data_IF_192855445964
#
_entry.id   IF_192855445964
#
_cell.length_a   1.000
_cell.length_b   1.000
_cell.length_c   1.000
_cell.angle_alpha   90.00
_cell.angle_beta   90.00
_cell.angle_gamma   90.00
#
_symmetry.space_group_name_H-M   'P 1'
#
loop_
_entity.id
_entity.type
_entity.pdbx_description
1 polymer ?
#
# COMPACT_ATOMS: atom_id res chain seq x y z
N UNK A 1 16.95 -11.28 7.12
CA UNK A 1 16.84 -10.36 6.18
C UNK A 1 17.75 -9.79 5.02
N UNK A 2 18.94 -9.73 5.81
CA UNK A 2 20.49 -9.08 5.46
C UNK A 2 21.29 -10.04 4.34
N UNK A 3 21.18 -11.60 4.88
CA UNK A 3 21.60 -12.27 3.72
C UNK A 3 21.27 -12.39 2.46
N UNK A 4 19.94 -12.52 2.16
CA UNK A 4 19.99 -12.54 0.81
C UNK A 4 20.00 -11.02 0.17
N UNK A 5 19.66 -10.15 0.53
CA UNK A 5 19.95 -8.72 0.11
C UNK A 5 21.43 -8.45 0.08
N UNK A 6 22.62 -9.24 0.57
CA UNK A 6 23.77 -9.26 0.33
C UNK A 6 24.32 -10.30 -0.64
N UNK A 7 23.46 -11.17 -0.78
CA UNK A 7 23.87 -12.82 -2.27
C UNK A 7 23.01 -11.34 -3.23
N UNK A 8 22.08 -10.83 -3.11
CA UNK A 8 21.55 -10.12 -4.39
C UNK A 8 22.48 -8.92 -5.27
N UNK A 9 23.13 -8.04 -4.01
CA UNK A 9 24.20 -7.14 -4.15
C UNK A 9 25.14 -7.05 -4.33
N UNK A 10 26.30 -8.55 -4.63
CA UNK A 10 27.28 -8.45 -4.79
C UNK A 10 27.33 -8.77 -6.30
N UNK A 11 28.17 -7.79 -6.71
CA UNK A 11 29.04 -7.05 -8.48
C UNK A 11 29.81 -8.59 -9.04
N UNK A 12 29.26 -9.05 -9.97
CA UNK A 12 29.57 -9.64 -10.69
C UNK A 12 31.04 -9.60 -11.15
N UNK A 13 32.25 -8.86 -10.57
CA UNK A 13 33.13 -8.12 -11.03
C UNK A 13 34.41 -8.99 -10.42
N UNK A 14 34.57 -10.19 -9.74
CA UNK A 14 35.24 -10.87 -9.15
C UNK A 14 35.70 -12.31 -10.09
N UNK A 15 36.22 -12.33 -10.61
CA UNK A 15 36.77 -13.51 -11.25
C UNK A 15 37.84 -14.65 -10.17
N UNK A 16 37.39 -15.73 -10.42
CA UNK A 16 38.34 -16.76 -9.62
C UNK A 16 37.05 -17.30 -8.31
N UNK A 17 36.28 -18.16 -8.45
CA UNK A 17 36.43 -19.60 -7.19
C UNK A 17 35.44 -18.68 -6.00
N UNK A 18 34.56 -18.61 -6.21
CA UNK A 18 33.39 -18.70 -5.20
C UNK A 18 32.31 -19.41 -5.63
N UNK A 19 31.70 -20.18 -5.00
CA UNK A 19 30.43 -21.02 -5.18
C UNK A 19 29.73 -20.01 -5.58
N UNK A 20 28.52 -20.34 -6.68
CA UNK A 20 27.48 -19.84 -7.27
C UNK A 20 26.47 -20.42 -6.16
N UNK A 21 25.90 -19.18 -5.53
CA UNK A 21 25.02 -19.98 -4.98
C UNK A 21 23.64 -19.92 -5.40
N UNK A 22 22.90 -20.47 -6.08
CA UNK A 22 21.69 -20.57 -7.15
C UNK A 22 20.63 -20.51 -6.16
N UNK A 23 20.19 -19.58 -5.64
CA UNK A 23 19.18 -19.56 -4.76
C UNK A 23 17.47 -19.19 -4.94
N UNK A 24 17.40 -20.31 -5.49
CA UNK A 24 16.44 -20.65 -6.11
C UNK A 24 14.76 -20.05 -5.54
N UNK A 25 14.05 -18.95 -5.98
CA UNK A 25 13.27 -18.12 -5.25
C UNK A 25 11.87 -18.83 -5.95
N UNK A 26 11.18 -19.95 -5.15
CA UNK A 26 10.02 -19.64 -6.12
C UNK A 26 8.73 -18.30 -5.51
N UNK A 27 8.72 -17.54 -6.52
CA UNK A 27 7.80 -16.58 -5.99
C UNK A 27 6.20 -16.75 -6.78
N UNK A 28 6.19 -18.13 -7.16
CA UNK A 28 4.99 -18.84 -8.03
C UNK A 28 4.03 -19.63 -6.94
N UNK A 29 4.53 -20.25 -6.19
CA UNK A 29 4.45 -21.71 -5.30
C UNK A 29 4.33 -21.13 -3.90
N UNK A 30 5.19 -20.05 -3.36
CA UNK A 30 5.58 -20.13 -1.92
C UNK A 30 4.49 -20.16 -0.97
N UNK A 31 4.20 -20.56 -0.55
CA UNK A 31 3.18 -21.27 1.03
C UNK A 31 3.70 -20.48 2.09
N UNK A 32 3.09 -20.13 3.01
CA UNK A 32 3.23 -19.53 3.99
C UNK A 32 3.24 -21.24 5.13
N UNK A 33 4.71 -20.79 6.07
CA UNK A 33 4.86 -22.03 6.84
C UNK A 33 3.50 -22.21 7.70
N UNK A 34 3.20 -22.97 9.01
CA UNK A 34 2.11 -23.23 10.02
C UNK A 34 2.64 -21.90 10.84
N UNK A 35 3.79 -20.86 11.13
CA UNK A 35 4.58 -20.27 11.83
C UNK A 35 4.12 -18.91 11.46
N UNK A 36 4.33 -18.97 9.74
CA UNK A 36 4.31 -17.31 9.02
C UNK A 36 2.80 -17.64 8.87
N UNK A 37 1.90 -18.58 8.90
CA UNK A 37 0.22 -18.50 8.09
C UNK A 37 -0.70 -17.56 8.84
N UNK A 38 -0.71 -16.98 10.17
CA UNK A 38 -1.62 -16.30 10.30
C UNK A 38 -0.69 -14.31 9.86
N UNK A 39 0.36 -14.39 9.72
CA UNK A 39 1.60 -13.17 9.16
C UNK A 39 0.48 -12.76 8.03
N UNK A 40 0.83 -14.13 6.87
CA UNK A 40 0.66 -14.00 5.55
C UNK A 40 -0.90 -13.69 5.65
N UNK A 41 -1.69 -14.18 5.83
CA UNK A 41 -3.54 -14.02 5.86
C UNK A 41 -3.86 -13.23 6.48
N UNK A 42 -3.11 -11.82 7.21
CA UNK A 42 -3.39 -10.64 7.56
C UNK A 42 -2.49 -9.90 6.29
N UNK A 43 -1.10 -10.05 5.96
CA UNK A 43 -0.96 -9.33 5.02
C UNK A 43 -1.66 -9.76 3.68
N UNK A 44 -1.78 -10.76 3.53
CA UNK A 44 -2.57 -10.79 1.94
C UNK A 44 -4.27 -10.34 1.61
N UNK A 45 -4.40 -9.99 3.49
CA UNK A 45 -5.88 -9.59 3.17
C UNK A 45 -5.76 -7.65 3.32
N UNK A 46 -4.42 -7.29 3.87
CA UNK A 46 -4.31 -5.81 3.59
C UNK A 46 -4.26 -5.32 1.82
N UNK A 47 -3.24 -6.36 1.51
CA UNK A 47 -2.77 -6.07 0.18
C UNK A 47 -4.06 -6.03 -0.78
N UNK A 48 -4.78 -7.50 -0.79
CA UNK A 48 -6.00 -7.65 -1.29
C UNK A 48 -6.94 -5.90 -1.81
N UNK A 49 -7.25 -5.54 -0.52
CA UNK A 49 -7.61 -4.34 -0.70
C UNK A 49 -6.99 -2.95 -1.02
N UNK A 50 -5.71 -3.00 -1.65
CA UNK A 50 -4.57 -2.21 -2.00
C UNK A 50 -4.87 -1.79 -3.73
N UNK A 51 -5.63 -3.03 -4.05
CA UNK A 51 -6.08 -2.25 -5.69
C UNK A 51 -7.85 -1.80 -5.95
N UNK A 52 -8.17 -2.32 -4.80
CA UNK A 52 -9.60 -0.69 -4.87
C UNK A 52 -9.36 0.19 -4.38
N UNK A 53 -8.54 0.60 -3.39
CA UNK A 53 -7.88 1.77 -2.94
C UNK A 53 -7.36 2.51 -3.93
N UNK A 54 -5.78 2.16 -4.69
CA UNK A 54 -5.67 2.62 -5.96
C UNK A 54 -6.80 3.30 -7.01
N UNK A 55 -7.30 1.94 -7.30
CA UNK A 55 -8.19 2.20 -8.45
C UNK A 55 -9.39 3.24 -8.07
N UNK A 56 -9.56 3.83 -6.80
CA UNK A 56 -10.58 4.83 -5.95
C UNK A 56 -9.84 5.81 -5.89
N UNK A 57 -8.42 6.24 -6.08
CA UNK A 57 -7.42 7.17 -6.21
C UNK A 57 -7.15 7.53 -7.50
N UNK A 58 -6.89 6.93 -8.46
CA UNK A 58 -7.17 7.32 -9.89
C UNK A 58 -8.10 7.55 -10.42
N UNK A 59 -9.25 7.70 -10.12
CA UNK A 59 -10.71 8.05 -10.53
C UNK A 59 -11.13 9.51 -9.81
N UNK A 60 -10.42 9.73 -8.67
CA UNK A 60 -10.50 10.53 -7.92
C UNK A 60 -10.18 12.52 -8.51
N UNK A 61 -11.66 12.91 -8.71
CA UNK A 61 -11.73 13.94 -9.52
C UNK A 61 -11.47 15.02 -8.75
N UNK A 62 -12.12 15.36 -7.56
CA UNK A 62 -12.19 16.66 -7.09
C UNK A 62 -13.40 17.47 -6.93
N UNK A 63 -13.55 18.06 -5.86
CA UNK A 63 -14.74 18.99 -6.21
C UNK A 63 -14.23 20.67 -6.31
N UNK A 64 -13.14 21.22 -7.00
CA UNK A 64 -12.26 22.36 -7.05
C UNK A 64 -13.52 22.86 -7.75
N UNK A 65 -13.98 22.78 -8.50
CA UNK A 65 -14.99 23.73 -9.89
C UNK A 65 -16.37 23.93 -8.66
N UNK A 66 -16.80 23.16 -7.85
CA UNK A 66 -17.86 23.72 -6.91
C UNK A 66 -17.68 24.51 -5.79
N UNK A 67 -16.37 24.21 -5.14
CA UNK A 67 -15.81 25.24 -4.14
C UNK A 67 -15.27 26.87 -4.42
N UNK A 68 -14.73 26.86 -5.72
CA UNK A 68 -14.75 28.12 -5.93
C UNK A 68 -15.95 28.53 -6.39
N UNK A 69 -16.74 27.87 -6.99
CA UNK A 69 -18.25 28.40 -7.28
C UNK A 69 -18.92 28.86 -5.92
N UNK A 70 -18.76 28.01 -4.79
CA UNK A 70 -19.45 28.43 -3.90
C UNK A 70 -18.82 29.48 -2.61
N UNK A 71 -17.33 29.80 -2.72
CA UNK A 71 -16.21 30.98 -2.36
C UNK A 71 -17.31 32.02 -3.26
N UNK A 72 -16.90 32.30 -4.44
CA UNK A 72 -17.57 33.35 -5.14
C UNK A 72 -18.48 33.53 -4.94
N UNK A 73 -19.61 32.75 -5.30
CA UNK A 73 -21.08 33.49 -4.21
C UNK A 73 -21.63 32.27 -3.26
N UNK A 74 -21.40 33.14 -2.23
CA UNK A 74 -21.55 32.25 -0.87
C UNK A 74 -23.87 31.99 -0.68
N UNK A 75 -23.67 31.96 -1.47
CA UNK A 75 -25.88 31.27 -1.45
C UNK A 75 -25.72 30.16 -1.11
N UNK A 76 -27.22 30.22 -0.62
CA UNK A 76 -27.67 28.81 -0.02
C UNK A 76 -27.12 27.46 -0.94
N UNK A 77 -27.55 27.24 -2.40
CA UNK A 77 -27.30 26.77 -3.50
C UNK A 77 -26.04 26.02 -4.06
N UNK A 78 -24.78 27.26 -4.13
CA UNK A 78 -23.65 26.95 -4.05
C UNK A 78 -23.12 26.00 -3.38
N UNK A 79 -23.37 26.73 -2.05
CA UNK A 79 -22.62 26.25 -0.41
C UNK A 79 -23.30 24.47 -0.70
N UNK A 80 -24.61 24.38 -0.62
CA UNK A 80 -24.88 23.13 -0.59
C UNK A 80 -24.67 22.07 -1.67
N UNK A 81 -24.31 22.76 -2.60
CA UNK A 81 -23.76 21.97 -4.42
C UNK A 81 -22.32 21.35 -3.68
N UNK A 82 -21.42 22.11 -3.72
CA UNK A 82 -20.32 22.37 -2.75
C UNK A 82 -19.94 21.11 -1.50
N UNK A 83 -21.52 21.72 -0.64
CA UNK A 83 -21.21 20.25 0.34
C UNK A 83 -21.28 18.57 -0.54
N UNK A 84 -22.36 18.64 -1.06
CA UNK A 84 -22.58 17.71 -2.02
C UNK A 84 -21.61 16.55 -2.70
N UNK A 85 -20.61 17.74 -3.35
CA UNK A 85 -19.68 17.44 -4.06
C UNK A 85 -18.50 16.88 -2.75
N UNK A 86 -17.84 17.61 -2.24
CA UNK A 86 -16.82 17.41 -1.36
C UNK A 86 -17.04 15.76 -0.42
N UNK A 87 -18.75 16.00 0.37
CA UNK A 87 -18.70 14.98 1.70
C UNK A 87 -18.06 13.71 1.45
N UNK A 88 -18.88 12.93 -0.45
CA UNK A 88 -18.10 11.86 -0.54
C UNK A 88 -16.51 11.47 -0.92
N UNK A 89 -16.23 12.93 -1.16
CA UNK A 89 -14.43 12.77 -1.53
C UNK A 89 -13.87 13.13 -0.07
N UNK A 90 -14.11 13.19 0.87
CA UNK A 90 -14.09 13.55 1.92
C UNK A 90 -13.76 12.33 2.42
N UNK A 91 -14.86 11.48 2.19
CA UNK A 91 -14.99 9.82 2.70
C UNK A 91 -14.05 9.04 2.02
N UNK A 92 -13.66 9.89 0.44
CA UNK A 92 -12.58 8.27 0.10
C UNK A 92 -11.45 8.45 0.86
N UNK A 93 -10.69 10.02 0.91
CA UNK A 93 -9.63 10.48 1.91
C UNK A 93 -9.66 9.95 2.94
N UNK A 94 -10.45 9.92 3.72
CA UNK A 94 -10.94 9.14 5.20
C UNK A 94 -9.81 7.61 5.04
N UNK A 95 -10.79 7.03 4.22
CA UNK A 95 -10.59 5.52 3.80
C UNK A 95 -9.49 5.13 3.22
N UNK A 96 -8.93 6.03 2.62
CA UNK A 96 -7.36 6.01 1.68
C UNK A 96 -6.04 6.63 3.23
N UNK A 97 -6.91 6.93 4.48
CA UNK A 97 -6.15 7.25 5.14
C UNK A 97 -5.92 6.28 6.73
N UNK A 98 -7.26 5.51 6.75
CA UNK A 98 -6.90 3.89 7.39
C UNK A 98 -6.79 3.10 7.12
N UNK A 99 -6.64 2.99 5.40
CA UNK A 99 -5.74 1.91 4.82
C UNK A 99 -4.58 2.04 5.04
N UNK A 100 -3.57 3.31 4.87
CA UNK A 100 -2.26 3.28 5.29
C UNK A 100 -2.02 3.00 6.69
N UNK A 101 -2.83 3.20 7.75
CA UNK A 101 -2.59 2.55 9.06
C UNK A 101 -2.84 1.04 9.07
N UNK A 102 -3.63 0.40 8.04
CA UNK A 102 -3.81 -0.95 7.93
C UNK A 102 -2.27 -1.36 7.52
N UNK A 103 -1.77 -0.94 6.42
CA UNK A 103 -0.48 -0.91 6.09
C UNK A 103 1.02 -0.77 6.68
N UNK A 104 0.83 0.11 7.44
CA UNK A 104 1.84 0.38 8.33
C UNK A 104 1.75 -0.28 9.55
N UNK A 105 0.51 -1.15 10.12
CA UNK A 105 0.13 -1.92 10.20
C UNK A 105 1.13 -3.46 10.51
N UNK A 106 0.64 -4.11 9.35
CA UNK A 106 1.39 -5.27 8.72
C UNK A 106 2.72 -5.11 8.24
N UNK A 107 2.99 -3.98 7.77
CA UNK A 107 4.48 -3.76 7.37
C UNK A 107 5.21 -3.83 9.55
N UNK A 108 4.81 -3.27 9.81
CA UNK A 108 5.56 -3.31 11.64
C UNK A 108 5.18 -4.68 11.79
N UNK A 109 4.35 -5.43 11.57
CA UNK A 109 4.36 -7.23 12.19
C UNK A 109 5.26 -8.07 11.31
N UNK A 110 5.19 -7.74 9.89
CA UNK A 110 6.63 -8.50 9.25
C UNK A 110 7.75 -8.27 9.86
N UNK A 111 7.91 -6.75 10.16
CA UNK A 111 9.58 -6.61 10.90
C UNK A 111 9.56 -7.26 12.29
N UNK A 112 8.57 -7.24 12.78
CA UNK A 112 9.05 -7.67 13.98
C UNK A 112 9.22 -9.69 14.33
N UNK A 113 8.14 -10.36 13.46
CA UNK A 113 8.33 -11.73 13.07
C UNK A 113 9.58 -11.89 12.59
N UNK A 114 10.49 -11.17 11.52
CA UNK A 114 11.74 -11.14 10.78
C UNK A 114 13.01 -11.06 12.23
N UNK A 115 12.44 -10.76 12.83
CA UNK A 115 14.04 -10.85 14.37
C UNK A 115 13.48 -11.79 15.35
N UNK A 116 12.88 -12.75 15.52
CA UNK A 116 12.97 -13.92 16.11
C UNK A 116 13.58 -15.05 15.18
#
# INVERSE_FOLDING_TARGET
>A
MGKLLSLLARDDSNCCSSPRYDIFLDFENAAPTDTERDVYEEVQRVLFNSDKILEEIQCYKGAGKEIREAIADPSTITQERAWRAVKPLVDKLLRFYNHSLELQRVSHFINKESLL
#
